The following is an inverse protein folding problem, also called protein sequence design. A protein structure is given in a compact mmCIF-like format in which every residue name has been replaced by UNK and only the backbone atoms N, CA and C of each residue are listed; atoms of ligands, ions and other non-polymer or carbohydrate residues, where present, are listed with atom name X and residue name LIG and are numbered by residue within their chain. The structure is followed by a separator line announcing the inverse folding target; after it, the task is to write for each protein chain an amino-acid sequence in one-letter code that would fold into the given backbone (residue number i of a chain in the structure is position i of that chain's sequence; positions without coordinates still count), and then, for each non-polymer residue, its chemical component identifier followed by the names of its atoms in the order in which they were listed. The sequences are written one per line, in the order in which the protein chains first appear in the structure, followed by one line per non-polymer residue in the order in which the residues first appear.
data_IF_930849421408
#
_entry.id   IF_930849421408
#
_cell.length_a   1.000
_cell.length_b   1.000
_cell.length_c   1.000
_cell.angle_alpha   90.00
_cell.angle_beta   90.00
_cell.angle_gamma   90.00
#
_symmetry.space_group_name_H-M   'P 1'
#
loop_
_entity.id
_entity.type
_entity.pdbx_description
1 polymer ?
#
# COMPACT_ATOMS: atom_id res chain seq x y z
N UNK A 1 -26.46 0.56 11.02
CA UNK A 1 -25.11 -0.48 11.82
C UNK A 1 -23.74 0.43 12.46
N UNK A 2 -23.21 0.54 13.49
CA UNK A 2 -22.06 1.32 14.10
C UNK A 2 -20.94 0.39 13.49
N UNK A 3 -20.16 1.65 13.03
CA UNK A 3 -18.73 0.91 13.02
C UNK A 3 -17.61 1.69 13.79
N UNK A 4 -16.69 0.96 14.49
CA UNK A 4 -15.71 1.46 15.00
C UNK A 4 -14.56 1.19 14.10
N UNK A 5 -13.64 2.12 13.80
CA UNK A 5 -12.37 2.47 13.00
C UNK A 5 -11.16 2.63 14.13
N UNK A 6 -10.45 1.66 13.76
CA UNK A 6 -8.55 1.67 14.76
C UNK A 6 -7.48 2.01 13.52
N UNK A 7 -7.17 3.05 14.27
CA UNK A 7 -5.90 3.22 13.12
C UNK A 7 -4.65 3.83 13.71
N UNK A 8 -2.90 3.12 14.07
CA UNK A 8 -1.93 3.67 14.33
C UNK A 8 -1.37 4.23 13.27
N UNK A 9 -1.25 5.94 13.36
CA UNK A 9 -0.11 6.53 12.34
C UNK A 9 1.05 6.42 12.72
N UNK A 10 1.84 6.07 11.18
CA UNK A 10 3.20 6.06 11.03
C UNK A 10 3.65 7.68 11.35
N UNK A 11 4.86 7.50 11.90
CA UNK A 11 5.62 8.76 12.31
C UNK A 11 5.73 9.42 11.22
N UNK A 12 6.21 9.00 9.58
CA UNK A 12 5.90 9.52 8.67
C UNK A 12 4.73 9.10 7.87
N UNK A 13 3.75 10.20 7.53
CA UNK A 13 2.47 9.75 6.05
C UNK A 13 2.73 8.87 5.43
N UNK A 14 2.35 7.58 5.33
CA UNK A 14 2.51 6.56 4.38
C UNK A 14 0.97 6.66 3.49
N UNK A 15 0.89 5.18 2.53
CA UNK A 15 -0.21 4.94 1.25
C UNK A 15 -1.88 4.43 2.48
N UNK A 16 -1.43 3.72 4.07
CA UNK A 16 -2.06 3.10 4.77
C UNK A 16 -2.62 4.31 5.72
N UNK A 17 -2.20 4.90 5.87
CA UNK A 17 -2.73 6.47 7.10
C UNK A 17 -3.91 7.10 5.73
N UNK A 18 -3.42 7.28 4.23
CA UNK A 18 -4.51 7.82 3.22
C UNK A 18 -5.51 7.18 3.03
N UNK A 19 -5.57 5.62 2.65
CA UNK A 19 -6.58 4.79 3.14
C UNK A 19 -7.40 4.90 4.16
N UNK A 20 -6.75 4.80 5.20
CA UNK A 20 -7.38 4.88 6.48
C UNK A 20 -8.47 6.20 6.33
N UNK A 21 -7.69 7.68 6.17
CA UNK A 21 -8.46 8.60 6.16
C UNK A 21 -9.46 9.06 5.03
N UNK A 22 -9.36 8.76 3.76
CA UNK A 22 -10.66 8.52 2.87
C UNK A 22 -11.49 7.36 2.71
N UNK A 23 -11.55 6.24 3.55
CA UNK A 23 -12.28 5.24 4.42
C UNK A 23 -13.31 5.73 5.14
N UNK A 24 -12.09 6.88 6.28
CA UNK A 24 -13.18 7.19 7.17
C UNK A 24 -14.31 8.25 6.98
N UNK A 25 -13.58 8.92 6.07
CA UNK A 25 -14.82 10.08 5.51
C UNK A 25 -15.88 9.98 4.81
N UNK A 26 -15.77 8.44 3.38
CA UNK A 26 -16.34 7.99 2.93
C UNK A 26 -17.76 7.18 3.89
N UNK A 27 -17.30 6.46 4.73
CA UNK A 27 -18.18 5.84 5.42
C UNK A 27 -19.23 6.82 6.65
N UNK A 28 -18.87 7.90 6.91
CA UNK A 28 -19.44 9.29 7.71
C UNK A 28 -20.70 9.28 7.14
N UNK A 29 -20.80 8.94 5.74
CA UNK A 29 -21.91 9.13 4.88
C UNK A 29 -22.86 7.75 5.50
N UNK A 30 -22.50 7.10 5.36
CA UNK A 30 -23.13 5.81 5.40
C UNK A 30 -24.01 5.22 6.96
N UNK A 31 -23.99 6.23 8.01
CA UNK A 31 -24.02 5.17 9.43
C UNK A 31 -23.12 6.26 10.89
N UNK A 32 -23.58 5.28 11.94
CA UNK A 32 -23.00 5.72 12.59
C UNK A 32 -21.17 5.74 12.97
N UNK A 33 -20.14 6.48 12.38
CA UNK A 33 -18.95 5.83 12.66
C UNK A 33 -18.62 6.94 13.41
N UNK A 34 -17.13 6.35 14.19
CA UNK A 34 -16.19 6.82 14.96
C UNK A 34 -14.98 5.84 14.55
N UNK A 35 -14.27 6.76 15.64
CA UNK A 35 -12.44 6.29 15.22
C UNK A 35 -12.01 6.59 16.43
N UNK A 36 -10.68 5.39 16.95
CA UNK A 36 -10.00 5.82 17.67
C UNK A 36 -8.70 5.64 16.88
N UNK A 37 -7.57 7.33 17.36
CA UNK A 37 -6.23 6.57 16.79
C UNK A 37 -5.01 6.93 17.96
N UNK A 38 -4.24 6.22 17.59
CA UNK A 38 -2.71 6.02 18.32
C UNK A 38 -1.97 6.57 17.10
N UNK A 39 -0.81 7.32 18.21
CA UNK A 39 0.17 7.72 16.93
C UNK A 39 1.85 6.93 17.49
N UNK A 40 2.34 6.58 16.18
CA UNK A 40 4.06 6.61 16.50
C UNK A 40 4.95 7.34 17.04
N UNK A 41 5.38 7.50 18.49
CA UNK A 41 6.07 8.25 18.87
C UNK A 41 8.01 8.03 18.20
N UNK A 42 8.61 8.73 18.12
CA UNK A 42 9.96 8.58 17.81
C UNK A 42 10.66 9.11 19.46
N UNK A 43 11.83 8.43 19.17
CA UNK A 43 13.25 8.46 20.60
C UNK A 43 12.34 7.85 21.63
N UNK A 44 12.72 7.53 22.91
CA UNK A 44 12.54 6.96 24.58
C UNK A 44 10.97 6.25 24.66
N UNK A 45 9.83 7.52 24.14
CA UNK A 45 8.71 6.76 24.47
C UNK A 45 7.93 6.13 22.81
N UNK A 46 9.03 6.16 21.55
CA UNK A 46 8.76 5.35 20.54
C UNK A 46 9.31 3.56 20.49
N UNK A 47 10.58 3.64 21.86
CA UNK A 47 11.16 2.35 22.42
C UNK A 47 10.23 1.93 23.54
N UNK A 48 9.40 2.30 24.25
CA UNK A 48 8.76 1.94 25.31
C UNK A 48 7.55 1.21 24.42
N UNK A 49 6.79 2.49 23.61
CA UNK A 49 5.74 1.72 22.65
C UNK A 49 5.92 0.33 22.09
N UNK A 50 7.61 0.65 21.69
CA UNK A 50 7.38 -0.41 19.95
C UNK A 50 7.50 -2.33 21.54
N UNK A 51 8.05 -1.84 22.63
CA UNK A 51 8.31 -2.57 23.64
C UNK A 51 6.93 -3.64 24.39
N UNK A 52 6.12 -2.59 24.40
CA UNK A 52 4.82 -2.81 25.14
C UNK A 52 4.39 -2.89 24.03
N UNK A 53 4.37 -2.94 22.66
CA UNK A 53 3.33 -3.39 21.57
C UNK A 53 2.97 -4.92 21.33
N UNK A 54 3.83 -5.63 22.44
CA UNK A 54 3.16 -7.71 22.28
C UNK A 54 1.92 -7.51 23.31
N UNK A 55 1.59 -6.55 24.42
CA UNK A 55 0.59 -6.30 25.15
C UNK A 55 0.03 -5.17 25.54
N UNK A 56 -0.48 -4.45 24.86
CA UNK A 56 -0.99 -2.92 25.23
C UNK A 56 -2.03 -2.20 26.06
N UNK A 57 -1.85 -2.82 27.42
CA UNK A 57 -3.20 -2.80 28.10
C UNK A 57 -3.81 -1.00 28.12
N UNK A 58 -2.97 -0.23 27.72
CA UNK A 58 -3.39 1.02 28.03
C UNK A 58 -4.62 1.41 26.42
N UNK A 59 -4.11 0.50 25.38
CA UNK A 59 -4.52 0.64 24.21
C UNK A 59 -6.24 0.10 23.93
N UNK A 60 -5.37 -1.48 24.98
CA UNK A 60 -6.85 -2.38 25.06
C UNK A 60 -7.99 -1.59 25.87
N UNK A 61 -7.31 -1.06 27.11
CA UNK A 61 -8.50 -0.26 27.87
C UNK A 61 -9.20 0.93 27.29
N UNK A 62 -8.56 1.78 26.25
CA UNK A 62 -9.51 2.46 25.67
C UNK A 62 -10.31 1.69 24.34
N UNK A 63 -10.09 1.10 23.60
CA UNK A 63 -10.82 0.25 23.51
C UNK A 63 -11.61 -0.17 23.63
N UNK A 64 -11.37 -0.67 24.48
CA UNK A 64 -12.83 -1.69 25.70
C UNK A 64 -13.36 -0.28 25.97
N UNK A 65 -13.24 1.09 26.64
CA UNK A 65 -13.87 1.81 27.05
C UNK A 65 -14.80 2.38 25.89
N UNK A 66 -14.41 2.70 24.43
CA UNK A 66 -15.40 2.88 23.73
C UNK A 66 -16.22 2.01 23.13
N UNK A 67 -16.00 0.52 23.21
CA UNK A 67 -16.90 -0.41 22.78
C UNK A 67 -17.97 -0.41 23.28
N UNK A 68 -17.94 -0.14 25.08
CA UNK A 68 -19.22 -0.37 25.96
C UNK A 68 -19.88 0.97 25.65
N UNK A 69 -19.42 2.31 25.08
CA UNK A 69 -20.62 3.62 25.14
C UNK A 69 -20.78 3.41 23.79
N UNK A 70 -20.32 2.96 22.52
CA UNK A 70 -20.64 3.42 21.38
C UNK A 70 -21.25 1.94 20.77
N UNK A 71 -21.46 0.56 21.37
CA UNK A 71 -21.81 -0.35 20.84
C UNK A 71 -21.59 -0.95 19.69
N UNK A 72 -20.16 -1.06 18.97
CA UNK A 72 -20.08 -0.81 17.48
C UNK A 72 -20.64 -2.27 17.26
N UNK A 73 -21.62 -2.33 16.01
CA UNK A 73 -21.33 -3.84 15.26
C UNK A 73 -20.15 -4.53 14.80
N UNK A 74 -19.51 -3.47 14.35
CA UNK A 74 -18.20 -3.88 13.61
C UNK A 74 -16.96 -2.95 14.36
N UNK A 75 -15.98 -3.34 14.67
CA UNK A 75 -14.54 -2.61 14.51
C UNK A 75 -13.61 -3.29 13.61
N UNK A 76 -13.23 -2.25 13.00
CA UNK A 76 -12.24 -2.37 11.63
C UNK A 76 -11.17 -1.89 11.88
N UNK A 77 -9.98 -2.74 11.78
CA UNK A 77 -8.46 -1.99 12.15
C UNK A 77 -7.95 -2.12 10.92
N UNK A 78 -7.08 -1.00 10.87
CA UNK A 78 -6.56 -0.46 9.40
C UNK A 78 -4.61 -0.61 9.81
N UNK A 79 -4.46 -0.54 10.87
CA UNK A 79 -2.89 -0.15 11.28
C UNK A 79 -3.38 -0.95 13.25
N UNK A 80 -2.16 -1.71 13.39
CA UNK A 80 -2.05 -2.27 14.59
C UNK A 80 -0.61 -1.86 15.37
N UNK A 81 0.11 -1.40 14.01
CA UNK A 81 1.48 -1.76 14.96
C UNK A 81 2.29 -0.45 15.73
N UNK A 82 3.08 -1.16 16.23
CA UNK A 82 3.23 -0.42 17.50
C UNK A 82 2.64 -0.05 18.97
N UNK A 83 1.81 1.10 18.41
CA UNK A 83 0.77 2.12 19.05
C UNK A 83 -0.06 1.65 20.31
N UNK A 84 -0.68 0.50 19.19
CA UNK A 84 -1.86 0.10 19.96
C UNK A 84 -1.91 -1.20 19.80
N UNK A 85 -0.91 -2.26 19.26
CA UNK A 85 -0.64 -3.71 19.34
C UNK A 85 -1.47 -4.32 18.91
N UNK A 86 -1.81 -5.48 18.83
CA UNK A 86 -2.90 -6.72 18.24
C UNK A 86 -3.67 -6.93 19.10
N UNK A 87 -3.80 -6.83 20.89
CA UNK A 87 -4.32 -6.93 22.15
C UNK A 87 -5.86 -6.79 21.45
N UNK A 88 -5.57 -5.52 20.86
CA UNK A 88 -7.12 -4.52 20.64
C UNK A 88 -7.91 -6.07 19.85
N UNK A 89 -7.44 -6.38 19.25
CA UNK A 89 -8.18 -7.46 18.39
C UNK A 89 -8.89 -8.26 19.39
N UNK A 90 -8.36 -9.11 20.47
CA UNK A 90 -8.79 -9.76 21.55
C UNK A 90 -9.87 -9.06 22.30
N UNK A 91 -9.90 -8.23 22.71
CA UNK A 91 -10.44 -7.23 23.42
C UNK A 91 -11.92 -6.82 22.53
N UNK A 92 -11.87 -6.46 21.51
CA UNK A 92 -12.86 -6.70 20.43
C UNK A 92 -13.90 -7.59 20.51
N UNK A 93 -13.00 -8.94 20.16
CA UNK A 93 -14.13 -10.47 19.89
C UNK A 93 -14.32 -10.88 21.15
N UNK A 94 -14.00 -10.37 22.61
CA UNK A 94 -14.07 -10.75 23.92
C UNK A 94 -15.08 -10.18 24.52
N UNK A 95 -15.64 -9.20 23.53
CA UNK A 95 -16.59 -8.48 23.84
C UNK A 95 -17.81 -8.53 22.90
N UNK A 96 -17.81 -9.54 22.11
CA UNK A 96 -18.72 -9.97 21.28
C UNK A 96 -18.69 -8.98 19.68
N UNK A 97 -17.70 -8.13 19.69
CA UNK A 97 -17.76 -7.79 18.57
C UNK A 97 -17.38 -7.67 17.16
N UNK A 98 -17.87 -8.10 16.12
CA UNK A 98 -17.42 -8.59 14.80
C UNK A 98 -16.02 -7.73 14.46
N UNK A 99 -14.53 -8.58 13.84
CA UNK A 99 -13.44 -7.81 13.51
C UNK A 99 -12.99 -7.85 12.03
N UNK A 100 -13.17 -7.21 11.78
CA UNK A 100 -12.28 -6.74 9.95
C UNK A 100 -11.57 -6.39 10.31
N UNK A 101 -10.07 -6.74 9.65
CA UNK A 101 -8.56 -6.27 9.37
C UNK A 101 -8.08 -6.14 8.00
N UNK A 102 -7.53 -4.88 7.70
CA UNK A 102 -6.89 -4.38 6.61
C UNK A 102 -5.65 -4.59 6.36
N UNK A 103 -5.31 -5.57 5.10
CA UNK A 103 -3.91 -6.21 5.13
C UNK A 103 -3.27 -5.07 4.21
N UNK A 104 -2.68 -4.28 4.58
CA UNK A 104 -2.35 -2.73 3.75
C UNK A 104 -0.31 -2.93 3.56
N UNK A 105 -0.08 -3.98 4.20
CA UNK A 105 0.86 -4.38 4.32
C UNK A 105 1.32 -6.22 4.81
N UNK A 106 2.64 -6.37 5.01
CA UNK A 106 3.58 -7.89 4.78
C UNK A 106 3.44 -8.22 5.43
N UNK A 107 3.16 -7.11 7.41
CA UNK A 107 3.80 -7.64 9.11
C UNK A 107 3.71 -9.17 9.33
N UNK A 108 2.54 -9.34 8.98
CA UNK A 108 1.36 -10.73 9.04
C UNK A 108 2.59 -11.97 8.79
N UNK A 109 3.43 -11.53 7.36
CA UNK A 109 3.93 -12.79 6.84
C UNK A 109 5.62 -12.45 6.62
N UNK A 110 5.91 -11.19 7.10
CA UNK A 110 7.04 -10.87 7.59
C UNK A 110 7.55 -9.91 8.35
N UNK A 111 8.76 -10.11 9.18
CA UNK A 111 8.85 -8.41 9.82
C UNK A 111 9.65 -7.57 9.29
N UNK A 112 9.98 -7.81 8.11
CA UNK A 112 10.11 -6.43 7.11
C UNK A 112 8.86 -5.73 7.09
N UNK A 113 7.94 -6.08 6.89
CA UNK A 113 6.35 -6.05 6.56
C UNK A 113 6.80 -5.49 4.37
N UNK A 114 7.11 -5.44 4.10
CA UNK A 114 7.90 -5.29 2.58
C UNK A 114 8.39 -6.58 1.74
N UNK A 115 8.42 -7.41 2.52
CA UNK A 115 8.95 -8.57 1.72
C UNK A 115 10.54 -8.88 0.87
N UNK A 116 11.36 -7.54 1.32
CA UNK A 116 12.36 -6.90 0.99
C UNK A 116 13.61 -6.83 1.73
N UNK A 117 14.18 -7.05 1.11
CA UNK A 117 15.77 -7.07 2.00
C UNK A 117 16.83 -6.58 1.29
N UNK A 118 17.49 -5.32 1.44
CA UNK A 118 18.95 -4.67 0.49
C UNK A 118 18.84 -4.90 -1.06
N UNK A 119 17.59 -4.35 -1.68
CA UNK A 119 16.99 -4.19 -2.78
C UNK A 119 16.48 -5.73 -3.58
N UNK A 120 16.52 -7.07 -2.69
CA UNK A 120 16.11 -8.12 -3.19
C UNK A 120 14.73 -8.35 -2.46
N UNK A 121 13.93 -9.42 -3.32
CA UNK A 121 13.03 -10.02 -2.59
C UNK A 121 13.40 -11.27 -1.61
N UNK A 122 12.62 -11.13 -0.37
CA UNK A 122 12.83 -12.18 0.67
C UNK A 122 11.73 -12.30 1.15
N UNK A 123 11.70 -13.89 0.70
CA UNK A 123 10.35 -14.88 0.56
C UNK A 123 10.87 -15.53 1.73
N UNK A 124 11.24 -16.52 1.98
CA UNK A 124 11.89 -17.42 3.59
C UNK A 124 10.85 -17.13 4.89
N UNK A 125 10.31 -16.05 4.45
CA UNK A 125 9.22 -16.00 5.96
C UNK A 125 8.04 -16.61 5.28
N UNK A 126 7.80 -16.71 4.08
CA UNK A 126 6.52 -17.32 3.42
C UNK A 126 6.27 -18.13 2.81
N UNK A 127 7.90 -19.09 2.87
CA UNK A 127 7.60 -20.52 2.68
C UNK A 127 8.22 -21.70 3.71
N UNK A 128 7.89 -21.15 4.90
CA UNK A 128 8.16 -21.76 5.96
C UNK A 128 7.23 -21.74 7.28
N UNK A 129 6.29 -22.60 7.75
CA UNK A 129 5.60 -22.81 9.14
C UNK A 129 6.59 -22.32 9.94
N UNK A 130 6.67 -21.67 11.20
CA UNK A 130 7.23 -21.43 12.11
C UNK A 130 7.74 -20.33 12.74
N UNK A 131 8.44 -19.84 13.31
CA UNK A 131 9.07 -18.72 13.77
C UNK A 131 10.24 -18.28 12.26
N UNK A 132 10.09 -16.97 12.38
CA UNK A 132 11.20 -16.44 11.06
C UNK A 132 12.23 -16.53 11.62
N UNK A 133 13.31 -17.10 12.20
CA UNK A 133 14.68 -17.25 12.56
C UNK A 133 15.63 -17.06 11.07
N UNK A 134 14.94 -17.27 9.90
CA UNK A 134 16.08 -16.71 8.82
C UNK A 134 15.99 -14.89 8.94
N UNK A 135 14.59 -14.24 9.20
CA UNK A 135 14.46 -13.24 8.99
C UNK A 135 14.90 -12.04 10.00
N UNK A 136 15.12 -12.99 11.07
CA UNK A 136 15.65 -12.54 12.39
C UNK A 136 17.49 -12.17 12.23
N UNK A 137 18.13 -13.24 11.27
CA UNK A 137 19.13 -13.86 11.38
C UNK A 137 19.65 -12.63 10.27
N UNK A 138 18.76 -12.47 9.21
CA UNK A 138 19.47 -11.20 8.21
C UNK A 138 18.94 -10.09 9.01
N UNK A 139 18.66 -9.65 9.72
CA UNK A 139 18.21 -8.44 10.08
C UNK A 139 17.37 -7.37 9.17
N UNK A 140 16.17 -8.09 9.07
CA UNK A 140 15.40 -7.73 7.48
C UNK A 140 14.71 -6.28 8.15
N UNK A 141 14.43 -6.41 9.46
CA UNK A 141 13.96 -4.97 9.84
C UNK A 141 14.72 -3.30 10.14
N UNK A 142 15.52 -2.84 9.49
CA UNK A 142 16.01 -1.46 9.86
C UNK A 142 17.55 -2.05 10.00
N UNK A 143 18.15 -3.07 9.77
CA UNK A 143 19.38 -3.90 10.30
C UNK A 143 19.56 -4.26 11.26
N UNK A 144 18.54 -4.05 12.34
CA UNK A 144 18.59 -4.74 13.47
C UNK A 144 18.11 -5.97 14.12
N UNK A 145 19.15 -6.60 14.79
CA UNK A 145 18.45 -7.95 15.14
C UNK A 145 17.09 -8.38 16.20
N UNK A 146 17.50 -7.12 16.97
CA UNK A 146 16.38 -7.00 18.08
C UNK A 146 15.50 -6.72 17.44
N UNK A 147 15.15 -5.52 16.85
CA UNK A 147 13.97 -4.80 16.46
C UNK A 147 13.30 -5.89 15.41
N UNK A 148 14.08 -6.69 14.65
CA UNK A 148 13.43 -7.92 14.07
C UNK A 148 12.82 -9.05 14.43
N UNK A 149 13.55 -9.32 15.60
CA UNK A 149 13.50 -10.46 16.72
C UNK A 149 12.12 -10.22 17.40
N UNK A 150 11.83 -8.95 17.93
CA UNK A 150 10.93 -8.26 18.19
C UNK A 150 9.26 -8.29 17.72
N UNK A 151 9.39 -8.04 16.10
CA UNK A 151 8.38 -7.61 15.69
C UNK A 151 8.10 -9.11 15.60
N UNK A 152 9.00 -10.12 15.01
CA UNK A 152 8.71 -11.34 14.65
C UNK A 152 7.93 -12.05 16.12
N UNK A 153 8.65 -11.60 17.09
CA UNK A 153 7.85 -12.24 18.24
C UNK A 153 6.73 -12.13 19.04
N UNK A 154 6.07 -10.84 18.56
CA UNK A 154 4.64 -10.04 18.60
C UNK A 154 3.97 -10.87 17.68
N UNK A 155 4.21 -11.37 16.47
CA UNK A 155 3.39 -11.33 15.26
C UNK A 155 2.78 -12.49 15.60
N UNK A 156 4.53 -13.89 15.99
CA UNK A 156 3.85 -15.28 16.61
C UNK A 156 3.59 -15.50 17.93
N UNK A 157 3.58 -14.28 19.22
CA UNK A 157 2.88 -14.79 20.27
C UNK A 157 1.66 -14.61 19.44
N UNK A 158 0.64 -13.36 19.28
CA UNK A 158 -0.21 -13.08 18.94
C UNK A 158 -1.03 -14.56 17.72
N UNK A 159 -0.50 -15.40 17.47
CA UNK A 159 -0.63 -16.63 15.99
C UNK A 159 -0.64 -17.62 17.43
N UNK A 160 -0.06 -17.45 18.46
CA UNK A 160 -0.04 -18.99 19.77
C UNK A 160 -1.07 -18.16 20.83
N UNK A 161 -1.47 -16.87 20.86
CA UNK A 161 -2.36 -16.94 21.54
C UNK A 161 -3.96 -16.97 20.66
N UNK A 162 -3.69 -17.05 19.52
CA UNK A 162 -5.38 -17.20 18.87
C UNK A 162 -5.61 -15.95 18.31
N UNK A 163 -5.07 -15.13 17.77
CA UNK A 163 -5.20 -13.60 17.62
C UNK A 163 -5.77 -13.21 16.26
N UNK A 164 -4.96 -14.03 15.79
CA UNK A 164 -4.94 -13.64 14.04
C UNK A 164 -6.37 -14.78 13.52
N UNK A 165 -6.88 -15.44 14.19
CA UNK A 165 -7.74 -16.87 13.87
C UNK A 165 -9.27 -16.16 14.76
N UNK A 166 -9.13 -15.16 15.71
CA UNK A 166 -10.24 -14.64 16.07
C UNK A 166 -10.86 -13.46 15.04
N UNK A 167 -10.05 -13.13 14.22
CA UNK A 167 -10.34 -12.12 13.50
C UNK A 167 -11.98 -12.51 12.35
N UNK A 168 -12.90 -12.24 12.07
CA UNK A 168 -13.80 -12.84 11.23
C UNK A 168 -13.49 -12.38 9.41
N UNK A 169 -13.18 -11.54 9.72
CA UNK A 169 -11.99 -11.09 7.88
C UNK A 169 -11.58 -10.34 7.43
N UNK A 170 -10.59 -10.36 7.14
CA UNK A 170 -9.57 -9.47 6.14
C UNK A 170 -9.83 -9.38 4.62
N UNK A 171 -9.33 -8.10 5.15
CA UNK A 171 -9.29 -7.20 3.49
C UNK A 171 -8.09 -6.70 2.90
N UNK A 172 -7.85 -7.83 2.00
CA UNK A 172 -6.66 -7.39 1.20
C UNK A 172 -7.12 -6.27 -0.23
N UNK A 173 -5.76 -5.48 -0.46
CA UNK A 173 -6.62 -4.34 -1.43
C UNK A 173 -6.27 -5.05 -3.10
N UNK A 174 -5.52 -6.24 -2.87
CA UNK A 174 -5.46 -7.02 -4.89
C UNK A 174 -5.51 -8.20 -4.51
N UNK A 175 -6.01 -9.31 -5.21
CA UNK A 175 -5.87 -10.34 -5.37
C UNK A 175 -4.29 -10.89 -5.44
N UNK A 176 -3.29 -10.08 -5.67
CA UNK A 176 -1.60 -10.22 -5.31
C UNK A 176 -1.56 -10.70 -3.49
N UNK A 177 -1.92 -9.04 -2.95
CA UNK A 177 -1.73 -9.62 -1.49
C UNK A 177 -2.14 -10.89 -0.56
N UNK A 178 -3.97 -10.51 -1.57
CA UNK A 178 -4.41 -12.24 -1.02
C UNK A 178 -3.57 -13.67 -1.41
N UNK A 179 -3.00 -13.83 -2.40
CA UNK A 179 -2.35 -14.87 -3.02
C UNK A 179 -1.22 -14.81 -1.94
N UNK A 180 -0.54 -14.38 -1.81
CA UNK A 180 0.96 -14.47 -0.49
C UNK A 180 0.40 -14.66 1.01
N UNK A 181 -1.25 -14.22 0.86
CA UNK A 181 -1.49 -14.42 2.07
C UNK A 181 -2.28 -15.94 2.76
N UNK A 182 -2.57 -16.81 1.54
CA UNK A 182 -3.49 -17.80 1.20
C UNK A 182 -2.39 -19.12 0.52
N UNK A 183 -1.67 -18.65 -0.50
CA UNK A 183 -1.25 -20.00 -1.25
C UNK A 183 0.18 -20.16 -0.84
N UNK A 184 0.86 -19.30 0.32
CA UNK A 184 1.87 -20.07 1.27
C UNK A 184 2.12 -19.82 2.14
N UNK A 185 2.81 -20.55 2.55
CA UNK A 185 2.99 -21.25 3.76
C UNK A 185 3.37 -20.44 5.31
N UNK A 186 2.73 -19.30 5.51
CA UNK A 186 3.32 -17.95 6.55
C UNK A 186 3.54 -18.79 8.36
N UNK A 187 3.86 -18.07 9.10
CA UNK A 187 4.08 -18.08 10.02
C UNK A 187 2.90 -17.79 10.98
N UNK A 188 2.07 -17.06 10.34
CA UNK A 188 0.83 -16.79 10.84
C UNK A 188 -0.34 -17.54 10.67
N UNK A 189 -0.12 -18.41 9.72
CA UNK A 189 -1.49 -19.22 9.43
C UNK A 189 -2.57 -19.33 8.43
N UNK A 190 -3.22 -17.99 8.89
CA UNK A 190 -4.61 -17.21 8.68
C UNK A 190 -5.27 -18.43 7.76
N UNK A 191 -6.35 -18.74 7.80
CA UNK A 191 -7.40 -19.66 7.18
C UNK A 191 -7.71 -18.66 6.23
N UNK A 192 -7.83 -19.07 4.89
CA UNK A 192 -8.18 -18.53 3.24
C UNK A 192 -9.22 -17.83 3.15
N UNK A 193 -10.06 -18.35 3.29
CA UNK A 193 -11.43 -18.11 3.66
C UNK A 193 -11.26 -16.77 4.24
N UNK A 194 -10.97 -16.50 5.23
CA UNK A 194 -10.96 -15.32 5.72
C UNK A 194 -10.56 -13.65 5.17
N UNK A 195 -10.30 -14.40 3.95
CA UNK A 195 -9.46 -13.51 2.71
C UNK A 195 -10.54 -13.03 1.81
N UNK A 196 -10.84 -11.49 1.57
CA UNK A 196 -11.82 -11.13 0.75
C UNK A 196 -11.02 -10.06 0.15
N UNK A 197 -11.05 -9.62 -1.20
CA UNK A 197 -10.49 -9.16 -2.20
C UNK A 197 -11.70 -7.47 -1.94
N UNK A 198 -11.12 -6.13 -1.51
CA UNK A 198 -11.50 -4.83 -1.95
C UNK A 198 -10.16 -3.95 -2.25
N UNK A 199 -10.29 -3.44 -3.64
CA UNK A 199 -9.16 -2.46 -4.05
C UNK A 199 -9.87 -1.38 -2.76
N UNK A 200 -8.44 -0.59 -3.06
CA UNK A 200 -8.43 0.82 -2.48
C UNK A 200 -8.64 2.12 -3.82
N UNK A 201 -9.50 3.18 -3.25
CA UNK A 201 -9.87 4.36 -4.15
C UNK A 201 -9.12 4.99 -4.17
N UNK A 202 -9.04 6.13 -5.07
CA UNK A 202 -8.89 7.32 -5.48
C UNK A 202 -10.18 8.17 -5.49
N UNK A 203 -9.96 9.79 -4.73
CA UNK A 203 -10.90 10.58 -4.73
C UNK A 203 -10.43 11.52 -6.48
N UNK A 204 -11.72 11.27 -7.93
CA UNK A 204 -11.67 11.88 -8.89
C UNK A 204 -11.69 13.47 -8.56
N UNK A 205 -10.87 14.29 -8.85
CA UNK A 205 -11.05 15.58 -8.97
C UNK A 205 -11.54 16.33 -9.97
N UNK A 206 -11.49 15.59 -11.07
CA UNK A 206 -12.37 16.09 -12.42
C UNK A 206 -10.92 15.70 -13.41
N UNK A 207 -11.70 15.50 -14.91
CA UNK A 207 -10.38 15.26 -15.76
C UNK A 207 -9.80 16.65 -16.58
N UNK A 208 -8.55 16.71 -16.53
CA UNK A 208 -7.67 18.11 -16.85
C UNK A 208 -7.84 17.46 -18.68
N UNK A 209 -8.13 17.64 -19.51
CA UNK A 209 -8.26 16.92 -20.86
C UNK A 209 -6.77 18.26 -21.55
N UNK A 210 -5.53 18.19 -21.52
CA UNK A 210 -4.64 18.69 -22.26
C UNK A 210 -3.67 17.89 -23.10
N UNK A 211 -3.24 18.81 -24.18
CA UNK A 211 -2.43 18.01 -24.86
C UNK A 211 -1.04 17.58 -24.29
N UNK A 212 -0.85 16.16 -24.28
CA UNK A 212 0.42 15.46 -23.18
C UNK A 212 1.71 15.69 -24.33
N UNK A 213 2.33 16.05 -23.52
CA UNK A 213 4.26 16.12 -23.85
C UNK A 213 4.73 14.93 -23.63
N UNK A 214 5.89 14.83 -24.04
CA UNK A 214 7.00 13.78 -24.38
C UNK A 214 7.54 13.07 -23.47
N UNK A 215 7.36 13.82 -22.19
CA UNK A 215 7.84 13.35 -20.95
C UNK A 215 7.21 11.95 -20.27
N UNK A 216 8.14 11.81 -19.94
CA UNK A 216 7.67 10.66 -18.79
C UNK A 216 7.66 10.91 -17.11
N UNK A 217 6.82 10.49 -16.03
CA UNK A 217 6.73 10.49 -15.37
C UNK A 217 6.76 9.64 -13.64
N UNK A 218 7.84 10.16 -13.16
CA UNK A 218 7.64 9.50 -12.06
C UNK A 218 7.30 10.07 -11.08
N UNK A 219 6.00 9.68 -9.64
CA UNK A 219 5.50 10.30 -8.81
C UNK A 219 5.46 9.25 -7.39
N UNK A 220 5.95 9.77 -6.52
CA UNK A 220 5.96 8.42 -5.20
C UNK A 220 6.87 8.38 -4.55
N UNK A 221 7.20 7.48 -3.19
CA UNK A 221 8.45 7.81 -2.11
C UNK A 221 10.06 7.34 -3.20
N UNK A 222 10.90 8.45 -2.34
CA UNK A 222 12.12 7.98 -3.24
C UNK A 222 12.78 7.19 -2.43
N UNK A 223 12.61 5.92 -2.89
CA UNK A 223 13.19 4.80 -1.86
C UNK A 223 13.68 3.67 -3.00
N UNK A 224 14.11 2.89 -2.35
CA UNK A 224 14.69 1.62 -2.86
C UNK A 224 13.74 0.85 -3.45
N UNK A 225 12.53 0.32 -2.37
CA UNK A 225 11.51 -0.36 -2.80
C UNK A 225 10.50 0.51 -4.07
N UNK A 226 10.72 1.18 -4.39
CA UNK A 226 10.33 2.18 -5.66
C UNK A 226 10.72 2.34 -6.91
N UNK A 227 12.63 1.82 -6.68
CA UNK A 227 13.20 1.61 -8.21
C UNK A 227 14.00 2.48 -8.04
N UNK A 228 14.01 3.65 -7.62
CA UNK A 228 14.60 4.56 -8.09
C UNK A 228 15.96 4.52 -8.71
N UNK A 229 16.86 3.92 -8.26
CA UNK A 229 18.29 3.68 -8.63
C UNK A 229 18.26 2.92 -9.94
N UNK A 230 17.15 1.98 -10.28
CA UNK A 230 16.82 1.06 -11.13
C UNK A 230 16.24 2.14 -12.57
N UNK A 231 15.53 2.88 -11.87
CA UNK A 231 14.66 4.25 -13.08
C UNK A 231 15.63 4.98 -13.24
N UNK A 232 16.49 5.59 -12.44
CA UNK A 232 18.13 6.66 -12.48
C UNK A 232 18.74 5.90 -13.92
N UNK A 233 19.33 4.52 -13.36
CA UNK A 233 20.06 4.43 -14.06
C UNK A 233 19.61 3.80 -15.42
N UNK A 234 18.19 3.58 -15.93
CA UNK A 234 17.40 3.46 -17.10
C UNK A 234 17.72 4.57 -18.16
N UNK A 235 17.52 6.06 -17.63
CA UNK A 235 17.34 7.09 -18.04
C UNK A 235 18.51 8.30 -18.25
N UNK A 236 19.47 8.29 -17.16
CA UNK A 236 21.12 7.87 -17.60
C UNK A 236 21.28 8.01 -18.90
N UNK A 237 20.95 6.81 -19.64
CA UNK A 237 21.07 6.57 -21.03
C UNK A 237 20.36 6.78 -21.89
N UNK A 238 18.99 6.71 -21.77
CA UNK A 238 18.25 7.18 -22.24
C UNK A 238 18.07 8.13 -23.14
N UNK A 239 17.32 8.54 -24.74
CA UNK A 239 17.08 10.34 -25.08
C UNK A 239 15.93 10.62 -24.55
N UNK A 240 15.03 10.29 -23.83
CA UNK A 240 13.81 10.48 -23.32
C UNK A 240 14.10 11.25 -22.10
N UNK A 241 13.12 12.43 -21.80
CA UNK A 241 12.52 13.09 -20.56
C UNK A 241 11.78 12.38 -19.58
N UNK A 242 12.56 12.58 -18.32
CA UNK A 242 11.72 12.34 -16.98
C UNK A 242 11.87 13.47 -15.96
N UNK A 243 10.42 13.74 -15.30
CA UNK A 243 10.49 14.16 -14.28
C UNK A 243 10.00 13.46 -13.30
N UNK A 244 10.59 13.29 -12.40
CA UNK A 244 10.59 12.89 -10.88
C UNK A 244 10.15 13.84 -9.47
N UNK A 245 8.65 13.61 -8.97
CA UNK A 245 8.64 13.75 -7.94
C UNK A 245 7.96 12.96 -7.04
N UNK A 246 7.60 13.62 -5.50
CA UNK A 246 7.92 13.26 -4.48
C UNK A 246 9.12 13.58 -2.95
N UNK A 247 9.24 12.83 -2.14
CA UNK A 247 10.29 12.56 -0.98
C UNK A 247 10.86 11.60 -0.83
N UNK A 248 11.68 10.92 -0.28
CA UNK A 248 12.42 9.83 0.37
C UNK A 248 13.42 10.15 0.69
N UNK A 249 14.15 9.34 1.16
CA UNK A 249 16.34 8.78 1.65
C UNK A 249 16.94 8.95 0.37
N UNK A 250 16.46 8.35 -0.74
CA UNK A 250 17.32 8.79 -1.76
C UNK A 250 17.02 10.00 -2.93
N UNK A 251 16.60 10.75 -2.51
CA UNK A 251 16.20 12.22 -2.44
C UNK A 251 17.19 13.12 -3.75
N UNK A 252 18.45 12.82 -2.34
CA UNK A 252 19.85 13.27 -2.58
C UNK A 252 20.54 13.27 -4.22
N UNK A 253 20.24 11.04 -4.18
CA UNK A 253 20.25 10.44 -5.69
C UNK A 253 20.33 11.13 -6.92
N UNK A 254 18.84 11.56 -6.39
CA UNK A 254 17.89 12.25 -7.90
C UNK A 254 18.46 13.72 -7.75
N UNK A 255 18.76 14.79 -7.15
CA UNK A 255 19.12 15.67 -7.09
C UNK A 255 21.15 15.66 -7.73
N UNK A 256 21.42 14.52 -7.53
CA UNK A 256 22.61 14.58 -8.54
C UNK A 256 22.52 13.41 -9.72
N UNK A 257 21.56 12.82 -9.74
CA UNK A 257 21.63 12.66 -11.28
C UNK A 257 20.80 13.81 -12.19
N UNK A 258 20.10 14.76 -11.94
CA UNK A 258 19.71 16.30 -12.23
C UNK A 258 20.40 16.59 -12.80
N UNK A 259 21.58 17.03 -11.89
CA UNK A 259 22.79 18.00 -11.88
C UNK A 259 23.73 17.19 -13.37
N UNK A 260 23.77 15.98 -13.27
CA UNK A 260 24.64 15.10 -14.33
C UNK A 260 24.12 14.56 -15.81
N UNK A 261 22.90 14.85 -16.08
CA UNK A 261 21.67 14.45 -16.73
C UNK A 261 20.94 15.19 -17.37
N UNK A 262 20.32 16.17 -18.10
CA UNK A 262 19.19 17.27 -18.77
C UNK A 262 18.08 16.62 -19.07
N UNK A 263 17.91 15.37 -19.63
CA UNK A 263 16.94 14.91 -19.65
C UNK A 263 16.29 14.16 -18.16
N UNK A 264 16.94 14.51 -17.04
CA UNK A 264 16.35 13.95 -15.99
C UNK A 264 15.84 15.17 -14.75
N UNK A 265 14.74 15.42 -14.54
CA UNK A 265 14.24 16.85 -13.73
C UNK A 265 13.50 16.34 -12.65
N UNK A 266 13.96 17.38 -11.66
CA UNK A 266 13.25 16.66 -9.97
C UNK A 266 12.10 18.17 -9.86
N UNK A 267 10.74 17.15 -9.83
CA UNK A 267 9.83 18.45 -9.30
C UNK A 267 9.73 18.97 -8.22
N UNK A 268 10.16 18.07 -7.21
CA UNK A 268 9.84 18.17 -5.83
C UNK A 268 8.96 17.47 -5.19
N UNK A 269 8.12 17.84 -4.02
CA UNK A 269 7.41 17.08 -3.26
C UNK A 269 6.07 18.37 -3.75
N UNK A 270 5.02 17.54 -5.15
CA UNK A 270 3.74 17.95 -5.70
C UNK A 270 2.94 17.81 -4.52
N UNK A 271 1.93 18.84 -4.55
CA UNK A 271 0.39 18.72 -3.81
C UNK A 271 -0.54 18.82 -4.97
N UNK A 272 -1.71 17.75 -4.24
CA UNK A 272 -2.80 17.07 -5.17
C UNK A 272 -3.41 17.64 -6.44
N UNK A 273 -2.79 19.11 -6.79
CA UNK A 273 -3.17 19.59 -7.90
C UNK A 273 -2.14 19.57 -8.85
N UNK A 274 -1.18 19.68 -8.11
CA UNK A 274 0.08 20.03 -8.96
C UNK A 274 0.56 18.34 -9.68
N UNK A 275 0.22 17.33 -9.13
CA UNK A 275 0.11 15.53 -9.44
C UNK A 275 -1.01 15.24 -10.09
N UNK A 276 -2.12 16.20 -9.94
CA UNK A 276 -3.27 15.93 -11.38
C UNK A 276 -2.82 16.36 -12.68
N UNK A 277 -2.07 17.98 -12.18
CA UNK A 277 -1.39 18.53 -13.93
C UNK A 277 -0.20 18.22 -14.30
N UNK A 278 0.24 17.20 -13.47
CA UNK A 278 1.78 16.53 -13.86
C UNK A 278 1.34 15.33 -14.99
N UNK A 279 0.21 14.80 -14.13
CA UNK A 279 -0.15 13.10 -14.72
C UNK A 279 -1.11 13.53 -16.22
N UNK A 280 -1.87 15.26 -16.04
CA UNK A 280 -2.62 15.43 -17.72
C UNK A 280 -1.84 15.60 -18.85
N UNK A 281 -0.50 15.77 -18.70
CA UNK A 281 0.57 16.40 -19.37
C UNK A 281 1.67 15.35 -19.52
N UNK A 282 2.08 14.91 -18.72
CA UNK A 282 3.08 13.62 -19.04
C UNK A 282 2.68 12.49 -20.13
N UNK A 283 2.99 11.81 -20.83
CA UNK A 283 2.75 10.91 -21.82
C UNK A 283 2.53 9.72 -21.57
N UNK A 284 3.09 9.19 -20.29
CA UNK A 284 2.89 7.89 -19.53
C UNK A 284 3.63 8.17 -18.24
N UNK A 285 2.63 7.70 -16.97
CA UNK A 285 3.69 7.34 -15.90
C UNK A 285 4.09 6.35 -15.61
N UNK A 286 5.48 6.43 -15.14
CA UNK A 286 6.56 4.92 -14.77
C UNK A 286 6.27 4.46 -13.35
N UNK A 287 5.76 3.09 -13.14
CA UNK A 287 5.60 2.67 -11.75
C UNK A 287 6.89 1.70 -11.46
N UNK A 288 8.03 2.00 -11.38
CA UNK A 288 9.40 1.11 -11.10
C UNK A 288 9.80 0.49 -10.14
N UNK A 289 8.23 -0.11 -9.79
CA UNK A 289 8.66 -0.82 -8.02
C UNK A 289 9.10 -1.89 -8.73
N UNK A 290 10.09 -2.27 -6.71
CA UNK A 290 10.76 -3.88 -7.25
C UNK A 290 10.59 -4.68 -6.45
N UNK A 291 9.11 -4.40 -5.93
CA UNK A 291 8.39 -5.61 -4.55
C UNK A 291 7.08 -5.58 -4.71
N UNK A 292 6.79 -6.23 -3.94
CA UNK A 292 5.36 -7.06 -4.01
C UNK A 292 4.34 -5.87 -3.32
N UNK A 293 4.23 -4.29 -4.50
CA UNK A 293 3.64 -3.66 -4.17
C UNK A 293 1.75 -3.89 -3.23
N UNK A 294 1.82 -3.63 -2.47
CA UNK A 294 0.80 -3.95 -1.87
C UNK A 294 -0.86 -3.44 -2.38
N UNK A 295 -0.99 -2.29 -3.32
CA UNK A 295 -1.62 -1.94 -4.21
C UNK A 295 -0.86 -0.63 -5.38
N UNK A 296 -0.65 0.97 -4.79
CA UNK A 296 -0.51 1.41 -5.37
C UNK A 296 -1.23 2.86 -5.68
N UNK A 297 -1.59 3.00 -4.32
CA UNK A 297 -2.45 4.59 -4.91
C UNK A 297 -2.08 5.46 -5.95
N UNK A 298 -0.85 5.54 -6.69
CA UNK A 298 -0.98 6.45 -7.52
C UNK A 298 -1.07 6.08 -8.70
N UNK A 299 -1.06 4.51 -8.92
CA UNK A 299 -2.18 3.95 -9.93
C UNK A 299 -3.20 4.68 -10.50
N UNK A 300 -4.51 4.32 -9.01
CA UNK A 300 -5.97 4.84 -9.27
C UNK A 300 -5.88 6.39 -9.17
N UNK A 301 -4.82 7.02 -8.96
CA UNK A 301 -4.64 8.70 -9.13
C UNK A 301 -4.10 8.57 -10.58
N UNK A 302 -3.34 8.16 -11.66
CA UNK A 302 -2.84 7.72 -12.81
C UNK A 302 -4.49 7.50 -13.41
N UNK A 303 -4.68 6.09 -13.54
CA UNK A 303 -6.26 6.26 -13.79
C UNK A 303 -7.34 7.50 -13.84
N UNK A 304 -7.26 7.53 -12.97
CA UNK A 304 -8.77 8.80 -12.94
C UNK A 304 -8.19 9.96 -13.65
N UNK A 305 -6.54 10.06 -13.80
CA UNK A 305 -6.48 11.50 -14.39
C UNK A 305 -6.01 10.80 -16.31
N UNK A 306 -6.84 9.96 -16.56
CA UNK A 306 -6.52 9.23 -18.04
C UNK A 306 -4.74 9.05 -18.10
N UNK A 307 -4.36 9.55 -17.21
CA UNK A 307 -2.44 8.90 -17.49
C UNK A 307 -2.37 7.42 -17.42
N UNK A 308 -1.89 7.08 -19.03
CA UNK A 308 -1.23 5.17 -19.29
C UNK A 308 -0.05 5.27 -18.22
N UNK A 309 0.15 3.98 -18.00
CA UNK A 309 0.91 3.57 -17.11
C UNK A 309 1.74 2.62 -17.90
N UNK A 310 3.48 2.86 -17.53
CA UNK A 310 4.42 1.83 -18.18
C UNK A 310 4.77 1.39 -16.94
N UNK A 311 4.47 0.00 -16.55
CA UNK A 311 4.79 -0.51 -15.08
C UNK A 311 5.48 -1.80 -15.00
N UNK A 312 5.88 -1.84 -13.63
CA UNK A 312 6.52 -3.49 -13.79
C UNK A 312 5.74 -4.44 -13.34
N UNK A 313 6.17 -5.62 -13.68
CA UNK A 313 5.26 -6.79 -13.72
C UNK A 313 5.20 -7.77 -12.43
N UNK A 314 5.22 -6.76 -11.44
CA UNK A 314 5.47 -7.89 -10.00
C UNK A 314 4.12 -6.45 -9.30
N UNK A 315 3.87 -7.76 -8.32
CA UNK A 315 2.86 -7.26 -6.74
C UNK A 315 1.47 -6.70 -7.76
N UNK A 316 1.32 -5.94 -7.11
CA UNK A 316 -0.26 -5.46 -7.35
C UNK A 316 0.02 -4.41 -9.14
N UNK A 317 0.98 -4.19 -9.32
CA UNK A 317 0.95 -3.34 -10.40
C UNK A 317 0.60 -3.92 -11.61
N UNK A 318 1.28 -5.62 -11.19
CA UNK A 318 1.06 -6.38 -12.91
C UNK A 318 -0.43 -6.47 -12.72
N UNK A 319 -0.89 -6.75 -11.60
CA UNK A 319 -2.83 -6.86 -11.70
C UNK A 319 -3.46 -5.71 -12.08
N UNK A 320 -3.22 -4.41 -11.67
CA UNK A 320 -4.01 -3.00 -11.92
C UNK A 320 -3.69 -2.65 -13.21
N UNK A 321 -2.65 -2.63 -13.75
CA UNK A 321 -2.40 -2.53 -14.92
C UNK A 321 -3.00 -3.34 -16.04
N UNK A 322 -3.74 -2.84 -17.09
CA UNK A 322 -4.55 -3.99 -17.57
C UNK A 322 -3.27 -3.74 -18.97
N UNK A 323 -2.30 -4.61 -19.91
CA UNK A 323 -1.55 -4.61 -20.48
C UNK A 323 -2.17 -4.69 -22.06
N UNK A 324 -2.17 -3.52 -22.39
CA UNK A 324 -2.71 -3.00 -24.11
C UNK A 324 -3.64 -2.21 -23.75
N UNK A 325 -4.58 -2.20 -22.32
CA UNK A 325 -5.66 -1.32 -22.12
C UNK A 325 -5.61 0.20 -21.60
N UNK A 326 -5.15 -0.19 -20.07
CA UNK A 326 -4.46 1.42 -19.74
C UNK A 326 -3.22 1.42 -19.27
N UNK A 327 -2.30 0.59 -19.98
CA UNK A 327 -0.83 0.75 -19.43
C UNK A 327 -0.30 -0.98 -20.57
N UNK A 328 1.26 -0.53 -20.11
CA UNK A 328 2.00 -1.67 -20.82
C UNK A 328 2.87 -2.14 -19.46
N UNK A 329 3.15 -3.66 -19.05
CA UNK A 329 4.32 -4.37 -18.95
C UNK A 329 5.59 -3.92 -19.02
N UNK A 330 7.00 -3.74 -18.01
CA UNK A 330 8.11 -4.08 -18.55
C UNK A 330 8.59 -5.01 -17.06
N UNK A 331 9.97 -5.78 -17.30
CA UNK A 331 10.30 -7.10 -16.42
C UNK A 331 11.08 -6.41 -15.29
N UNK A 332 10.55 -6.27 -13.71
CA UNK A 332 10.90 -5.99 -12.98
C UNK A 332 12.39 -5.97 -12.84
N UNK A 333 13.20 -4.53 -12.41
CA UNK A 333 14.47 -4.86 -12.48
C UNK A 333 15.34 -5.17 -14.03
N UNK A 334 14.70 -4.94 -14.48
CA UNK A 334 15.24 -5.83 -15.94
C UNK A 334 15.27 -4.03 -17.33
N UNK A 335 16.79 -3.62 -16.89
CA UNK A 335 16.99 -1.81 -17.61
C UNK A 335 16.50 -2.26 -19.28
N UNK A 336 16.74 -2.92 -20.00
CA UNK A 336 16.46 -3.31 -21.28
C UNK A 336 15.08 -3.79 -21.96
N UNK A 337 14.70 -4.44 -20.85
CA UNK A 337 13.12 -4.19 -20.89
C UNK A 337 12.24 -2.60 -20.84
N UNK A 338 12.40 -2.39 -19.48
CA UNK A 338 11.91 -0.94 -19.34
C UNK A 338 12.13 -0.29 -21.12
N UNK A 339 13.30 -0.29 -21.36
CA UNK A 339 14.03 0.72 -22.72
C UNK A 339 13.46 0.30 -23.69
N UNK A 340 13.24 -0.83 -23.95
CA UNK A 340 12.22 -1.34 -25.20
C UNK A 340 10.67 -0.80 -25.20
N UNK A 341 10.07 -0.79 -23.75
CA UNK A 341 9.03 -0.47 -23.08
C UNK A 341 8.52 1.30 -23.63
N UNK A 342 9.40 1.71 -23.27
CA UNK A 342 9.64 3.40 -23.48
C UNK A 342 9.48 3.76 -25.15
N UNK A 343 10.34 3.50 -25.89
CA UNK A 343 10.97 3.10 -27.23
C UNK A 343 9.12 2.93 -27.73
N UNK A 344 8.62 1.64 -27.51
CA UNK A 344 7.22 1.05 -27.96
C UNK A 344 5.96 2.32 -28.00
N UNK A 345 6.54 3.13 -26.49
CA UNK A 345 5.39 3.61 -26.13
C UNK A 345 6.07 4.81 -26.81
N UNK A 346 6.82 5.84 -27.50
CA UNK A 346 7.25 7.06 -28.27
C UNK A 346 6.80 6.68 -29.53
N UNK A 347 7.05 5.50 -29.68
CA UNK A 347 6.51 4.84 -31.25
C UNK A 347 4.78 5.01 -31.59
N UNK A 348 4.45 4.81 -30.69
CA UNK A 348 2.61 4.86 -30.68
C UNK A 348 2.20 6.24 -31.59
N UNK A 349 1.46 5.64 -32.35
CA UNK A 349 0.36 7.09 -32.97
C UNK A 349 -0.49 7.63 -31.88
N UNK A 350 -0.63 8.76 -31.89
CA UNK A 350 -1.45 9.83 -30.82
C UNK A 350 -2.92 9.20 -30.52
N UNK A 351 -3.65 8.84 -31.72
CA UNK A 351 -5.15 8.10 -31.95
C UNK A 351 -5.00 6.89 -30.98
N UNK A 352 -3.13 6.23 -30.72
CA UNK A 352 -3.72 4.91 -29.73
C UNK A 352 -3.27 5.42 -28.25
N UNK A 353 -2.62 6.28 -28.43
CA UNK A 353 -1.85 6.87 -26.91
C UNK A 353 -3.18 7.27 -26.54
N UNK A 354 -4.47 8.24 -27.19
CA UNK A 354 -5.89 8.63 -26.67
C UNK A 354 -6.66 7.52 -25.81
N UNK A 355 -6.62 6.43 -26.99
CA UNK A 355 -6.84 5.28 -26.47
C UNK A 355 -6.82 4.72 -25.56
N UNK A 356 -5.74 4.72 -25.13
CA UNK A 356 -4.97 4.19 -23.72
C UNK A 356 -5.56 4.74 -22.17
N UNK A 357 -5.27 6.42 -22.53
CA UNK A 357 -5.91 7.37 -22.24
C UNK A 357 -7.07 7.32 -21.75
N UNK A 358 -8.55 7.39 -22.74
CA UNK A 358 -10.12 7.15 -22.53
C UNK A 358 -10.06 5.62 -21.53
N UNK A 359 -8.75 4.70 -21.85
CA UNK A 359 -9.37 3.24 -21.01
C UNK A 359 -8.74 3.50 -19.66
N UNK A 360 -7.86 4.37 -19.24
CA UNK A 360 -7.82 4.50 -17.73
C UNK A 360 -9.14 4.93 -17.23
N UNK A 361 -9.34 6.21 -17.67
CA UNK A 361 -10.53 6.78 -17.19
C UNK A 361 -12.27 5.55 -17.23
N UNK A 362 -11.98 4.84 -18.29
CA UNK A 362 -12.78 3.57 -18.15
C UNK A 362 -12.54 2.76 -16.93
N UNK A 363 -10.93 2.11 -16.51
CA UNK A 363 -10.70 1.18 -15.52
C UNK A 363 -10.97 1.80 -14.19
N UNK A 364 -10.78 3.17 -14.10
CA UNK A 364 -11.06 3.90 -12.94
C UNK A 364 -12.38 3.65 -12.11
N UNK A 365 -13.34 4.16 -13.23
CA UNK A 365 -14.77 4.07 -13.21
C UNK A 365 -15.36 2.76 -12.46
N UNK A 366 -14.90 2.05 -13.41
CA UNK A 366 -15.55 0.47 -13.06
C UNK A 366 -15.10 0.07 -12.00
N UNK A 367 -13.82 0.43 -11.17
CA UNK A 367 -13.29 -0.58 -9.69
C UNK A 367 -12.76 0.41 -8.71
N UNK A 368 -12.35 1.69 -9.07
CA UNK A 368 -11.48 2.07 -8.16
C UNK A 368 -12.44 3.91 -7.51
N UNK A 369 -13.49 3.97 -7.87
CA UNK A 369 -14.53 4.86 -7.34
C UNK A 369 -14.76 4.98 -5.99
N UNK A 370 -15.22 6.09 -5.22
CA UNK A 370 -15.38 5.94 -3.73
C UNK A 370 -16.73 5.21 -3.52
N UNK A 371 -17.88 5.28 -4.48
CA UNK A 371 -18.96 4.95 -4.35
C UNK A 371 -19.01 3.28 -4.37
N UNK A 372 -18.04 2.64 -5.84
CA UNK A 372 -17.78 1.31 -5.41
C UNK A 372 -17.07 0.83 -4.34
N UNK A 373 -15.79 1.62 -3.63
CA UNK A 373 -15.27 1.13 -2.73
C UNK A 373 -16.51 1.18 -1.34
N UNK A 374 -17.03 1.80 -1.10
CA UNK A 374 -18.14 2.15 -0.35
C UNK A 374 -19.34 1.42 -0.40
N UNK A 375 -19.67 0.69 -1.42
CA UNK A 375 -20.81 -0.58 -1.37
C UNK A 375 -20.07 -1.48 -1.54
N UNK A 376 -19.03 -2.31 -1.68
CA UNK A 376 -18.05 -2.99 -1.33
C UNK A 376 -17.83 -3.28 0.25
N UNK A 377 -17.71 -2.38 0.69
CA UNK A 377 -16.83 -2.49 1.85
C UNK A 377 -18.47 -2.55 2.96
N UNK A 378 -19.29 -1.90 2.77
CA UNK A 378 -20.76 -2.40 3.15
C UNK A 378 -21.31 -3.50 3.13
N UNK A 379 -21.04 -3.83 1.93
CA UNK A 379 -22.05 -5.82 1.34
C UNK A 379 -21.01 -6.54 2.67
N UNK A 380 -19.92 -5.86 3.05
CA UNK A 380 -18.40 -6.94 3.95
C UNK A 380 -19.11 -7.05 5.07
N UNK A 381 -19.41 -5.47 5.55
CA UNK A 381 -19.93 -5.80 6.91
C UNK A 381 -21.54 -6.66 7.08
N UNK A 382 -22.47 -5.64 5.72
CA UNK A 382 -23.72 -6.47 6.18
C UNK A 382 -23.86 -7.90 6.38
N UNK A 383 -23.32 -8.72 5.70
CA UNK A 383 -22.37 -10.52 5.42
C UNK A 383 -21.90 -10.50 7.14
N UNK A 384 -21.34 -9.95 7.37
CA UNK A 384 -20.69 -10.20 8.79
C UNK A 384 -21.80 -10.08 9.93
N UNK A 385 -22.38 -9.29 10.00
CA UNK A 385 -23.66 -8.77 10.78
C UNK A 385 -24.87 -9.81 11.00
N UNK A 386 -25.19 -9.90 9.51
CA UNK A 386 -26.54 -11.60 9.38
C UNK A 386 -26.28 -12.45 9.75
N UNK A 387 -24.52 -12.78 10.17
CA UNK A 387 -24.21 -14.26 10.10
C UNK A 387 -23.60 -14.23 11.63
#
# INVERSE_FOLDING_TARGET
MRILLIHSYYQQRGGEDSVFEQEYELLKQSGEIRKITFKNHSGWRGALQFIYSVWNTRAAGKVRQMIYEFKPDIVQVYNWNYASGPVIIQIAKKLGVKVVVNVQNYRLLCPSASLLHNGKLFTDSIEKRGFPWKAVRYRVYRNSFFQTFWLAFVVYFHKIAGTWEMVDQYIAPSNTVKKLFTEYKSYTDIPKEKFLVKPNFSIQTGILIRKREKHFLFIGRLSEEKGIDFLLDTFKNSSYDLIIAGNGPLKDKVLEACAQHSNIRFAGNLDKEKVKEAMSICTALIFSSIWYEPFGLVITEALSNGCPLIASDIGSPAELVAEGVNGIHFKTGDKESLQNRLDYWQNLGEAEKERYSFNCVSSFNELFTPEKNREQLLSIYHSLVNN
#
